data_IF_656146540593
#
_entry.id   IF_656146540593
#
_cell.length_a   1.000
_cell.length_b   1.000
_cell.length_c   1.000
_cell.angle_alpha   90.00
_cell.angle_beta   90.00
_cell.angle_gamma   90.00
#
_symmetry.space_group_name_H-M   'P 1'
#
loop_
_entity.id
_entity.type
_entity.pdbx_description
1 polymer ?
#
# COMPACT_ATOMS: atom_id res chain seq x y z
N UNK A 1 -6.90 8.82 -28.89
CA UNK A 1 -7.32 8.41 -27.46
C UNK A 1 -6.50 7.97 -26.19
N UNK A 2 -6.08 8.87 -25.24
CA UNK A 2 -5.07 8.35 -24.44
C UNK A 2 -6.39 7.31 -23.80
N UNK A 3 -5.99 5.96 -23.44
CA UNK A 3 -6.83 5.19 -22.76
C UNK A 3 -6.08 5.45 -20.95
N UNK A 4 -7.71 5.44 -20.15
CA UNK A 4 -7.65 5.70 -19.07
C UNK A 4 -6.91 4.32 -18.35
N UNK A 5 -6.41 4.63 -17.26
CA UNK A 5 -5.60 3.27 -16.28
C UNK A 5 -6.29 3.90 -14.90
N UNK A 6 -6.33 2.49 -14.69
CA UNK A 6 -7.51 2.49 -13.43
C UNK A 6 -7.03 1.57 -11.66
N UNK A 7 -6.78 1.99 -10.65
CA UNK A 7 -6.49 1.69 -9.53
C UNK A 7 -7.15 0.90 -8.49
N UNK A 8 -7.47 -0.40 -8.04
CA UNK A 8 -8.30 0.22 -7.19
C UNK A 8 -7.33 -0.58 -5.59
N UNK A 9 -8.62 0.48 -4.78
CA UNK A 9 -8.33 0.67 -3.38
C UNK A 9 -9.44 -0.05 -2.93
N UNK A 10 -9.24 -0.61 -1.40
CA UNK A 10 -9.51 -0.84 -0.49
C UNK A 10 -9.50 0.38 0.88
N UNK A 11 -10.59 0.51 2.25
CA UNK A 11 -10.23 1.12 3.24
C UNK A 11 -10.66 0.40 4.15
N UNK A 12 -10.12 -0.71 5.40
CA UNK A 12 -10.48 -1.40 5.85
C UNK A 12 -10.20 -1.07 7.82
N UNK A 13 -11.37 -1.66 8.35
CA UNK A 13 -11.12 -1.82 9.97
C UNK A 13 -9.97 -2.17 10.56
N UNK A 14 -9.27 -1.65 11.69
CA UNK A 14 -7.76 -1.29 12.31
C UNK A 14 -7.15 -2.55 12.44
N UNK A 15 -8.32 -3.59 11.92
CA UNK A 15 -8.06 -5.45 12.98
C UNK A 15 -7.91 -5.89 11.32
N UNK A 16 -8.86 -5.59 10.34
CA UNK A 16 -8.77 -6.25 9.18
C UNK A 16 -7.15 -5.43 8.65
N UNK A 17 -6.80 -4.18 8.57
CA UNK A 17 -5.62 -4.27 8.24
C UNK A 17 -4.21 -5.04 9.28
N UNK A 18 -4.21 -5.43 10.42
CA UNK A 18 -3.36 -5.57 10.99
C UNK A 18 -3.47 -6.86 10.43
N UNK A 19 -4.42 -7.68 10.36
CA UNK A 19 -4.84 -9.22 9.58
C UNK A 19 -4.02 -9.37 8.39
N UNK A 20 -4.21 -8.14 7.56
CA UNK A 20 -3.61 -8.33 6.11
C UNK A 20 -2.21 -8.35 5.78
N UNK A 21 -1.80 -7.14 6.72
CA UNK A 21 -0.51 -6.65 6.88
C UNK A 21 0.92 -7.70 7.81
N UNK A 22 -0.26 -8.78 8.67
CA UNK A 22 0.74 -9.89 9.48
C UNK A 22 0.64 -10.90 8.82
N UNK A 23 -0.12 -11.23 7.52
CA UNK A 23 -0.30 -12.26 7.03
C UNK A 23 -1.13 -13.50 8.09
N UNK A 24 -1.59 -12.78 8.80
CA UNK A 24 -2.69 -13.50 10.08
C UNK A 24 -4.12 -13.97 9.17
N UNK A 25 -4.59 -15.32 9.48
CA UNK A 25 -5.66 -15.75 8.99
C UNK A 25 -6.61 -15.36 9.11
N UNK A 26 -7.37 -14.29 9.41
CA UNK A 26 -8.96 -14.23 9.44
C UNK A 26 -9.37 -14.50 8.23
N UNK A 27 -10.93 -15.35 8.75
CA UNK A 27 -11.59 -14.79 7.09
C UNK A 27 -11.46 -14.06 5.96
N UNK A 28 -11.67 -13.22 6.68
CA UNK A 28 -11.71 -11.48 6.01
C UNK A 28 -10.43 -11.60 4.96
N UNK A 29 -9.27 -11.67 5.63
CA UNK A 29 -8.19 -10.95 5.27
C UNK A 29 -7.69 -12.55 4.48
N UNK A 30 -8.03 -13.55 4.46
CA UNK A 30 -7.61 -14.96 3.66
C UNK A 30 -8.94 -14.41 2.12
N UNK A 31 -10.37 -14.12 2.35
CA UNK A 31 -10.84 -14.28 1.12
C UNK A 31 -10.58 -12.96 0.47
N UNK A 32 -9.96 -11.97 0.55
CA UNK A 32 -9.25 -10.62 0.20
C UNK A 32 -8.00 -11.12 -0.73
N UNK A 33 -6.73 -11.62 0.02
CA UNK A 33 -6.03 -12.04 -0.18
C UNK A 33 -6.09 -13.56 -1.16
N UNK A 34 -7.67 -13.94 -1.12
CA UNK A 34 -7.92 -15.39 -2.47
C UNK A 34 -7.62 -14.38 -3.69
N UNK A 35 -8.83 -13.64 -3.43
CA UNK A 35 -9.36 -12.83 -4.95
C UNK A 35 -8.22 -11.78 -5.50
N UNK A 36 -7.14 -11.34 -4.57
CA UNK A 36 -6.09 -10.92 -4.88
C UNK A 36 -5.03 -11.96 -6.02
N UNK A 37 -5.35 -12.64 -5.61
CA UNK A 37 -4.78 -14.12 -5.97
C UNK A 37 -4.67 -14.54 -7.00
N UNK A 38 -6.16 -15.05 -7.06
CA UNK A 38 -6.72 -15.10 -8.21
C UNK A 38 -7.23 -14.35 -10.00
N UNK A 39 -6.47 -13.15 -8.89
CA UNK A 39 -6.36 -12.03 -10.21
C UNK A 39 -4.79 -11.74 -10.43
N UNK A 40 -4.06 -12.91 -10.01
CA UNK A 40 -2.35 -12.37 -9.79
C UNK A 40 -2.07 -11.31 -9.38
N UNK A 41 -2.71 -10.62 -8.24
CA UNK A 41 -2.48 -9.09 -7.72
C UNK A 41 -2.20 -9.40 -6.27
N UNK A 42 -1.15 -8.52 -5.54
CA UNK A 42 -1.30 -8.46 -4.10
C UNK A 42 -2.04 -7.17 -3.29
N UNK A 43 -2.28 -7.17 -2.42
CA UNK A 43 -2.97 -6.47 -1.70
C UNK A 43 -1.82 -5.30 -0.70
N UNK A 44 -1.65 -4.30 -1.27
CA UNK A 44 -0.38 -3.40 -0.59
C UNK A 44 -0.95 -2.01 0.00
N UNK A 45 0.16 -2.55 1.64
CA UNK A 45 -0.36 -1.58 2.29
C UNK A 45 0.16 -0.10 2.21
N UNK A 46 -0.62 1.32 2.22
CA UNK A 46 -0.20 2.57 1.77
C UNK A 46 0.84 2.56 3.09
N UNK A 47 0.76 2.49 3.90
CA UNK A 47 1.88 2.82 4.57
C UNK A 47 2.77 2.16 4.67
N UNK A 48 3.11 1.30 4.39
CA UNK A 48 4.25 -0.04 4.33
C UNK A 48 4.88 0.52 3.15
N UNK A 49 4.43 0.90 1.85
CA UNK A 49 4.82 0.63 0.42
C UNK A 49 5.82 2.41 1.02
N UNK A 50 5.30 3.53 1.60
CA UNK A 50 5.68 4.40 2.25
C UNK A 50 6.92 4.18 2.71
N UNK A 51 6.78 3.50 3.98
CA UNK A 51 8.26 2.94 4.50
C UNK A 51 9.15 2.81 4.03
N UNK A 52 9.31 1.44 3.06
CA UNK A 52 9.51 1.21 2.07
C UNK A 52 10.67 2.09 1.47
N UNK A 53 9.32 2.90 0.38
CA UNK A 53 10.04 4.03 -0.09
C UNK A 53 11.20 4.80 0.65
N UNK A 54 11.23 5.44 2.26
CA UNK A 54 11.67 6.30 2.90
C UNK A 54 13.27 5.33 3.36
N UNK A 55 12.87 3.94 3.09
CA UNK A 55 14.27 3.52 3.68
C UNK A 55 15.09 3.14 2.71
N UNK A 56 14.36 3.09 1.16
CA UNK A 56 15.51 2.78 0.05
C UNK A 56 16.12 4.40 0.03
N UNK A 57 15.07 5.47 -0.19
CA UNK A 57 15.53 6.81 0.20
C UNK A 57 16.87 6.84 0.62
N UNK A 58 16.97 6.51 2.03
CA UNK A 58 17.54 6.69 3.16
C UNK A 58 19.07 5.81 2.66
N UNK A 59 18.93 4.49 2.26
CA UNK A 59 19.73 3.60 1.80
C UNK A 59 20.66 4.12 0.49
N UNK A 60 19.91 4.92 -0.52
CA UNK A 60 20.72 5.18 -1.58
C UNK A 60 21.09 6.84 -1.45
N UNK A 61 20.81 7.77 -0.52
CA UNK A 61 21.18 8.81 -0.29
C UNK A 61 20.38 9.64 -0.93
N UNK A 62 18.66 8.97 -1.34
CA UNK A 62 18.13 10.23 -1.43
C UNK A 62 17.32 10.94 -0.90
N UNK A 63 17.68 11.28 0.43
CA UNK A 63 16.88 11.99 1.10
C UNK A 63 16.71 13.21 0.93
N UNK A 64 17.25 14.16 -0.04
CA UNK A 64 17.41 15.36 -0.61
C UNK A 64 16.19 15.88 -1.32
N UNK A 65 15.20 14.63 -1.64
CA UNK A 65 13.97 15.10 -3.19
C UNK A 65 12.87 14.77 -2.15
N UNK A 66 12.31 16.21 -2.36
CA UNK A 66 10.61 16.63 -1.76
C UNK A 66 10.02 15.64 -1.69
N UNK A 67 9.70 14.14 -2.65
CA UNK A 67 9.02 13.41 -2.08
C UNK A 67 9.14 12.80 -0.77
N UNK A 68 10.59 12.74 -0.41
CA UNK A 68 11.20 11.98 0.73
C UNK A 68 10.84 12.69 2.02
N UNK A 69 11.07 13.81 1.66
CA UNK A 69 10.21 14.95 2.80
C UNK A 69 8.80 14.97 3.37
N UNK A 70 7.81 15.00 2.05
CA UNK A 70 6.78 14.47 2.24
C UNK A 70 6.33 13.26 2.45
N UNK A 71 6.62 12.31 1.90
CA UNK A 71 6.50 10.51 2.51
C UNK A 71 7.08 10.30 4.34
N UNK A 72 8.06 10.72 4.33
CA UNK A 72 8.68 10.91 5.41
C UNK A 72 7.71 11.77 6.52
N UNK A 73 7.63 12.74 6.43
CA UNK A 73 6.33 13.17 7.17
C UNK A 73 4.95 12.69 7.33
N UNK A 74 4.75 12.32 6.38
CA UNK A 74 3.31 11.38 5.89
C UNK A 74 3.35 10.45 7.36
N UNK A 75 4.45 9.66 7.35
CA UNK A 75 4.67 8.26 8.11
C UNK A 75 4.76 8.62 9.81
N UNK A 76 5.27 9.55 9.83
CA UNK A 76 5.37 10.77 11.21
C UNK A 76 4.40 10.54 11.78
N UNK A 77 3.52 11.31 11.22
CA UNK A 77 2.32 11.96 11.60
C UNK A 77 1.29 10.52 12.25
N UNK A 78 0.86 10.52 13.52
CA UNK A 78 0.38 9.59 13.84
C UNK A 78 -0.85 9.51 13.06
N UNK A 79 -1.62 10.72 13.04
CA UNK A 79 -3.23 10.59 12.33
C UNK A 79 -2.97 10.44 11.17
N UNK A 80 -2.05 10.72 10.05
CA UNK A 80 -1.69 9.83 8.97
C UNK A 80 -1.42 8.48 9.01
N UNK A 81 -0.75 8.37 9.87
CA UNK A 81 -0.42 6.77 9.96
C UNK A 81 -1.34 5.99 10.22
N UNK A 82 -2.16 5.90 11.27
CA UNK A 82 -3.34 5.87 11.38
C UNK A 82 -4.29 5.58 10.16
N UNK A 83 -4.50 6.43 9.20
CA UNK A 83 -5.44 6.55 7.76
C UNK A 83 -4.50 5.28 6.94
N UNK A 84 -3.21 5.56 6.86
CA UNK A 84 -2.19 5.07 5.62
C UNK A 84 -2.24 3.52 6.14
N UNK A 85 -2.08 3.12 7.05
CA UNK A 85 -1.77 1.86 7.53
C UNK A 85 -3.63 1.08 7.43
N UNK A 86 -4.27 1.68 6.89
CA UNK A 86 -6.19 0.85 6.84
C UNK A 86 -5.90 0.55 5.33
N UNK A 87 -5.80 1.74 4.25
CA UNK A 87 -5.95 1.77 2.90
C UNK A 87 -4.51 0.78 2.44
N UNK A 88 -5.65 0.37 1.25
CA UNK A 88 -4.45 -1.12 0.63
C UNK A 88 -4.90 -0.41 -0.98
N UNK A 89 -3.73 -0.78 -2.01
CA UNK A 89 -4.09 -1.16 -3.34
C UNK A 89 -3.47 -2.21 -3.77
N UNK A 90 -4.20 -2.54 -4.73
CA UNK A 90 -3.70 -3.72 -5.35
C UNK A 90 -2.67 -3.54 -6.58
N UNK A 91 -1.60 -4.23 -6.45
CA UNK A 91 -0.59 -4.11 -7.75
C UNK A 91 -0.74 -5.48 -8.17
N UNK A 92 -0.31 -5.53 -9.52
CA UNK A 92 -0.02 -6.11 -10.46
C UNK A 92 1.44 -6.58 -10.18
N UNK A 93 2.18 -7.33 -10.15
CA UNK A 93 3.84 -7.15 -10.00
C UNK A 93 4.15 -5.72 -9.54
N UNK A 94 4.86 -4.87 -10.20
CA UNK A 94 5.08 -3.91 -9.74
C UNK A 94 4.03 -2.68 -10.54
N UNK A 95 2.68 -3.00 -11.00
CA UNK A 95 2.16 -1.97 -12.02
C UNK A 95 1.36 -1.83 -10.52
N UNK A 96 1.02 -0.19 -10.46
CA UNK A 96 0.12 -0.10 -9.42
C UNK A 96 -1.35 0.61 -10.13
N UNK A 97 -1.16 1.04 -11.80
CA UNK A 97 -2.24 0.90 -11.97
C UNK A 97 -2.66 0.11 -13.46
N UNK A 98 -3.77 0.07 -13.99
CA UNK A 98 -4.23 -0.93 -14.90
C UNK A 98 -4.95 -1.02 -15.94
N UNK A 99 -5.11 -0.96 -16.95
CA UNK A 99 -6.36 -0.91 -18.11
C UNK A 99 -7.21 -1.44 -17.64
N UNK A 100 -8.80 -1.11 -18.02
CA UNK A 100 -10.14 -1.83 -17.36
C UNK A 100 -10.25 -3.42 -17.87
#
# INVERSE_FOLDING_TARGET
MTEWMYQIRIVVTSELSADLRALRSSASAKAISKIAADNAMEPVCTFDAFQAYCDEAEKHGLHEFPLYHWTKSTIDDPVKKEKHQKSFAFYLGNEQVYSK
#
